data_IF_218656651478
#
_entry.id   IF_218656651478
#
_cell.length_a   1.000
_cell.length_b   1.000
_cell.length_c   1.000
_cell.angle_alpha   90.00
_cell.angle_beta   90.00
_cell.angle_gamma   90.00
#
_symmetry.space_group_name_H-M   'P 1'
#
loop_
_entity.id
_entity.type
_entity.pdbx_description
1 polymer ?
#
# COMPACT_ATOMS: atom_id res chain seq x y z
N UNK A 1 -28.19 13.57 -6.10
CA UNK A 1 -27.86 12.27 -6.60
C UNK A 1 -26.79 11.93 -7.06
N UNK A 2 -25.44 11.22 -6.21
CA UNK A 2 -24.40 10.78 -7.30
C UNK A 2 -24.15 10.04 -8.50
N UNK A 3 -23.21 10.65 -9.39
CA UNK A 3 -23.65 10.35 -10.45
C UNK A 3 -23.02 9.17 -10.53
N UNK A 4 -23.66 7.82 -11.61
CA UNK A 4 -23.50 6.26 -11.54
C UNK A 4 -21.88 6.49 -12.04
N UNK A 5 -21.54 6.89 -12.80
CA UNK A 5 -20.05 6.95 -12.74
C UNK A 5 -18.99 6.89 -11.55
N UNK A 6 -19.63 8.06 -10.41
CA UNK A 6 -18.74 7.56 -9.01
C UNK A 6 -18.68 6.57 -8.25
N UNK A 7 -20.53 6.06 -8.56
CA UNK A 7 -20.59 5.06 -7.99
C UNK A 7 -20.06 3.45 -8.40
N UNK A 8 -20.04 3.72 -9.92
CA UNK A 8 -19.48 2.52 -10.42
C UNK A 8 -17.63 2.39 -10.18
N UNK A 9 -16.91 3.84 -9.69
CA UNK A 9 -15.28 3.76 -9.41
C UNK A 9 -15.37 3.30 -7.86
N UNK A 10 -16.45 3.32 -6.67
CA UNK A 10 -16.34 3.15 -5.43
C UNK A 10 -16.49 1.14 -5.75
N UNK A 11 -17.37 1.14 -6.37
CA UNK A 11 -17.14 -0.70 -6.46
C UNK A 11 -15.95 -1.25 -7.33
N UNK A 12 -15.56 0.00 -8.14
CA UNK A 12 -14.08 -1.03 -8.60
C UNK A 12 -13.30 -0.64 -8.01
N UNK A 13 -13.02 0.11 -6.87
CA UNK A 13 -11.93 -0.22 -5.91
C UNK A 13 -12.12 -1.62 -4.83
N UNK A 14 -13.18 -1.43 -4.18
CA UNK A 14 -13.39 -3.00 -3.62
C UNK A 14 -13.36 -4.35 -4.75
N UNK A 15 -13.41 -4.29 -5.87
CA UNK A 15 -13.10 -5.34 -6.95
C UNK A 15 -11.65 -5.80 -6.89
N UNK A 16 -11.05 -4.39 -7.06
CA UNK A 16 -9.39 -4.05 -7.58
C UNK A 16 -8.97 -4.73 -6.32
N UNK A 17 -8.92 -4.53 -4.47
CA UNK A 17 -8.71 -4.78 -3.41
C UNK A 17 -8.66 -6.36 -3.48
N UNK A 18 -10.31 -6.64 -3.94
CA UNK A 18 -10.33 -8.28 -3.79
C UNK A 18 -9.29 -8.80 -4.52
N UNK A 19 -9.06 -8.30 -6.27
CA UNK A 19 -7.72 -8.65 -6.80
C UNK A 19 -6.42 -9.04 -6.33
N UNK A 20 -6.14 -7.61 -5.59
CA UNK A 20 -4.99 -7.59 -5.07
C UNK A 20 -5.01 -9.06 -3.99
N UNK A 21 -5.84 -9.52 -3.26
CA UNK A 21 -5.66 -10.24 -2.33
C UNK A 21 -5.34 -11.48 -2.81
N UNK A 22 -6.30 -11.75 -4.25
CA UNK A 22 -6.10 -13.15 -4.81
C UNK A 22 -4.80 -12.95 -5.33
N UNK A 23 -4.05 -12.39 -5.97
CA UNK A 23 -2.76 -12.42 -7.14
C UNK A 23 -1.50 -12.39 -5.38
N UNK A 24 -1.93 -12.15 -4.55
CA UNK A 24 -1.39 -12.61 -3.38
C UNK A 24 -1.34 -13.75 -2.87
N UNK A 25 -2.86 -14.34 -3.13
CA UNK A 25 -3.14 -15.84 -1.92
C UNK A 25 -2.15 -16.76 -3.57
N UNK A 26 -2.29 -16.37 -4.98
CA UNK A 26 -1.39 -17.31 -6.00
C UNK A 26 0.17 -17.31 -5.36
N UNK A 27 0.38 -16.52 -5.08
CA UNK A 27 1.84 -16.66 -4.24
C UNK A 27 1.98 -17.50 -3.50
N UNK A 28 1.44 -17.33 -2.41
CA UNK A 28 1.48 -17.96 -1.00
C UNK A 28 0.83 -19.74 -1.04
N UNK A 29 -0.23 -19.39 -1.51
CA UNK A 29 -1.11 -21.36 -2.02
C UNK A 29 -0.13 -22.30 -2.21
N UNK A 30 1.00 -22.60 -2.63
CA UNK A 30 1.89 -23.37 -3.58
C UNK A 30 3.21 -23.45 -2.17
N UNK A 31 3.07 -22.84 -1.59
CA UNK A 31 4.44 -21.92 -0.93
C UNK A 31 5.22 -23.33 -0.15
N UNK A 32 6.04 -23.72 -0.16
CA UNK A 32 7.06 -24.48 1.17
C UNK A 32 7.12 -23.82 2.07
N UNK A 33 6.42 -24.79 3.20
CA UNK A 33 7.01 -24.34 4.44
C UNK A 33 7.96 -23.38 4.73
N UNK A 34 9.56 -24.02 4.54
CA UNK A 34 10.91 -22.75 4.72
C UNK A 34 10.95 -21.88 3.83
N UNK A 35 9.70 -21.70 2.83
CA UNK A 35 10.19 -19.94 2.32
C UNK A 35 8.88 -18.90 3.18
N UNK A 36 8.07 -19.92 4.08
CA UNK A 36 7.57 -18.92 4.91
C UNK A 36 8.51 -18.18 5.95
N UNK A 37 9.46 -18.92 6.05
CA UNK A 37 10.93 -18.41 6.90
C UNK A 37 11.70 -17.26 5.75
N UNK A 38 11.81 -17.01 4.74
CA UNK A 38 12.60 -16.08 3.64
C UNK A 38 11.95 -14.85 3.97
N UNK A 39 13.98 -14.38 4.47
CA UNK A 39 13.94 -12.84 4.81
C UNK A 39 12.85 -11.60 3.71
N UNK A 40 12.52 -10.68 4.54
CA UNK A 40 12.01 -9.45 3.35
C UNK A 40 13.04 -8.23 3.46
N UNK A 41 13.26 -7.95 2.23
CA UNK A 41 13.83 -6.65 2.08
C UNK A 41 13.44 -5.57 3.05
N UNK A 42 12.43 -5.88 4.07
CA UNK A 42 11.58 -5.12 4.99
C UNK A 42 12.78 -5.76 6.14
N UNK A 43 13.18 -4.50 7.43
CA UNK A 43 14.42 -5.50 8.25
C UNK A 43 13.55 -5.90 9.31
N UNK A 44 14.28 -7.50 9.71
CA UNK A 44 13.47 -8.44 10.59
C UNK A 44 12.27 -8.69 9.92
N UNK A 45 11.50 -8.66 8.75
CA UNK A 45 10.51 -9.30 8.39
C UNK A 45 10.58 -10.30 7.86
N UNK A 46 10.20 -11.57 8.18
CA UNK A 46 9.68 -12.97 6.86
C UNK A 46 8.81 -12.45 6.22
N UNK A 47 8.82 -13.29 5.35
CA UNK A 47 7.36 -13.36 4.43
C UNK A 47 6.32 -13.44 5.66
N UNK A 48 6.32 -14.27 6.29
CA UNK A 48 5.36 -14.90 7.52
C UNK A 48 4.81 -13.73 8.11
N UNK A 49 5.81 -12.47 8.48
CA UNK A 49 5.42 -11.49 9.41
C UNK A 49 4.88 -10.66 7.87
N UNK A 50 5.26 -10.51 6.95
CA UNK A 50 4.25 -9.67 6.06
C UNK A 50 3.00 -10.14 5.75
N UNK A 51 2.30 -11.31 6.25
CA UNK A 51 1.22 -11.80 5.79
C UNK A 51 0.35 -11.71 7.04
N UNK A 52 0.77 -12.22 8.23
CA UNK A 52 0.12 -11.89 9.67
C UNK A 52 -0.21 -10.66 9.88
N UNK A 53 0.71 -9.12 9.56
CA UNK A 53 0.09 -7.81 9.50
C UNK A 53 -0.58 -7.47 8.41
N UNK A 54 -0.49 -8.15 7.45
CA UNK A 54 -1.91 -7.76 6.31
C UNK A 54 -3.33 -8.81 7.04
N UNK A 55 -3.41 -9.56 7.53
CA UNK A 55 -4.48 -10.53 8.17
C UNK A 55 -4.81 -9.69 9.15
N UNK A 56 -3.89 -9.07 10.11
CA UNK A 56 -4.18 -8.55 11.01
C UNK A 56 -4.98 -7.04 11.21
N UNK A 57 -4.52 -6.55 9.80
CA UNK A 57 -5.14 -5.15 9.37
C UNK A 57 -6.40 -5.25 8.57
N UNK A 58 -7.00 -6.26 8.24
CA UNK A 58 -8.19 -6.37 7.68
C UNK A 58 -9.00 -6.86 8.48
N UNK A 59 -8.73 -7.47 9.57
CA UNK A 59 -9.64 -7.88 10.53
C UNK A 59 -9.69 -6.26 11.45
N UNK A 60 -8.80 -5.29 11.87
CA UNK A 60 -9.02 -4.17 12.35
C UNK A 60 -10.19 -3.30 11.37
N UNK A 61 -9.66 -3.51 10.45
CA UNK A 61 -10.43 -2.37 9.07
C UNK A 61 -12.07 -3.00 8.74
N UNK A 62 -12.07 -4.01 9.26
CA UNK A 62 -13.12 -5.02 9.48
C UNK A 62 -14.12 -4.17 10.56
N UNK A 63 -13.40 -4.50 12.13
CA UNK A 63 -13.74 -3.66 12.94
C UNK A 63 -14.21 -2.03 12.78
N UNK A 64 -13.47 -1.60 11.89
CA UNK A 64 -13.57 -0.14 11.94
C UNK A 64 -14.90 0.40 11.33
N UNK A 65 -15.42 -0.92 9.92
CA UNK A 65 -16.39 -0.77 9.10
C UNK A 65 -18.02 -1.10 9.74
N UNK A 66 -17.74 -2.37 10.95
CA UNK A 66 -19.10 -3.36 10.45
C UNK A 66 -18.98 -3.21 12.62
N UNK A 67 -17.64 -2.94 13.55
CA UNK A 67 -17.51 -3.27 14.88
C UNK A 67 -16.78 -2.19 15.73
N UNK A 68 -17.93 -0.65 15.51
CA UNK A 68 -16.86 -0.07 16.04
C UNK A 68 -16.88 -0.13 17.69
N UNK A 69 -17.16 -0.94 18.43
CA UNK A 69 -16.97 -1.20 19.77
C UNK A 69 -15.83 -1.66 20.08
N UNK A 70 -15.51 -2.72 18.90
CA UNK A 70 -14.54 -4.05 18.61
C UNK A 70 -13.33 -2.92 18.15
N UNK A 71 -13.27 -2.03 17.85
CA UNK A 71 -12.42 -1.26 17.25
C UNK A 71 -11.76 -0.20 17.99
N UNK A 72 -12.51 0.52 18.87
CA UNK A 72 -12.61 1.22 20.13
C UNK A 72 -11.79 0.30 21.11
N UNK A 73 -11.65 -0.66 21.32
CA UNK A 73 -10.94 -1.30 22.33
C UNK A 73 -9.54 -1.96 21.90
N UNK A 74 -9.51 -1.73 20.40
CA UNK A 74 -8.26 -2.20 19.40
C UNK A 74 -7.54 -0.63 19.79
N UNK A 75 -8.15 0.54 19.53
CA UNK A 75 -7.37 1.70 19.44
C UNK A 75 -6.81 1.92 21.15
N UNK A 76 -8.12 1.87 22.38
CA UNK A 76 -7.54 1.90 23.57
C UNK A 76 -6.10 1.29 24.50
N UNK A 77 -6.08 -0.22 23.61
CA UNK A 77 -5.01 -1.06 23.78
C UNK A 77 -3.91 -0.52 23.27
N UNK A 78 -3.64 0.14 22.05
CA UNK A 78 -2.68 0.74 20.88
C UNK A 78 -2.06 1.78 21.72
N UNK A 79 -3.17 2.64 22.02
CA UNK A 79 -3.04 3.97 22.51
C UNK A 79 -2.17 3.52 23.91
N UNK A 80 -2.91 3.09 24.70
CA UNK A 80 -1.92 2.50 26.30
C UNK A 80 -0.32 2.19 25.74
N UNK A 81 -0.47 1.02 24.77
CA UNK A 81 1.09 0.56 24.22
C UNK A 81 1.01 0.34 23.11
N UNK A 82 2.12 1.49 22.25
CA UNK A 82 1.74 1.69 21.10
C UNK A 82 3.19 0.89 20.55
N UNK A 83 4.23 0.29 21.63
CA UNK A 83 5.45 -0.43 21.22
C UNK A 83 4.59 -1.84 20.89
N UNK A 84 3.85 -1.94 22.17
CA UNK A 84 3.63 -3.51 22.55
C UNK A 84 2.42 -3.81 21.25
N UNK A 85 1.55 -3.22 20.89
CA UNK A 85 0.81 -2.71 19.86
C UNK A 85 1.35 -3.77 18.27
N UNK A 86 2.72 -2.77 18.42
CA UNK A 86 3.37 -3.21 17.25
C UNK A 86 3.65 -4.57 17.15
N UNK A 87 4.03 -5.22 17.98
CA UNK A 87 4.43 -6.75 18.35
C UNK A 87 2.83 -7.33 18.42
N UNK A 88 2.01 -6.98 18.46
CA UNK A 88 0.66 -7.48 18.48
C UNK A 88 0.38 -8.23 17.30
N UNK A 89 1.07 -7.08 16.29
CA UNK A 89 0.29 -7.16 15.06
C UNK A 89 0.74 -8.19 14.07
N UNK A 90 2.35 -8.67 14.71
CA UNK A 90 2.82 -9.86 14.02
C UNK A 90 3.13 -11.10 14.98
N UNK A 91 2.02 -10.74 16.11
CA UNK A 91 2.44 -12.14 16.80
C UNK A 91 2.42 -13.33 16.41
N UNK A 92 1.34 -13.58 15.51
CA UNK A 92 0.34 -14.55 14.54
C UNK A 92 1.84 -15.31 14.00
N UNK A 93 2.30 -14.50 13.48
CA UNK A 93 3.75 -15.03 12.50
C UNK A 93 4.61 -15.81 13.46
N UNK A 94 5.29 -15.43 14.80
CA UNK A 94 5.98 -16.63 15.29
C UNK A 94 5.22 -17.84 15.90
N UNK A 95 3.80 -17.73 16.65
CA UNK A 95 2.99 -18.53 17.07
C UNK A 95 2.38 -19.45 16.06
N UNK A 96 2.41 -19.54 14.59
CA UNK A 96 1.28 -20.38 13.90
C UNK A 96 1.93 -20.94 12.57
N UNK A 97 1.21 -22.11 12.44
CA UNK A 97 2.12 -22.51 11.03
C UNK A 97 1.66 -21.93 9.90
N UNK A 98 2.39 -22.28 8.70
CA UNK A 98 2.01 -21.57 7.07
C UNK A 98 0.45 -21.73 6.74
N UNK A 99 0.03 -23.11 7.23
CA UNK A 99 -1.39 -23.18 7.32
C UNK A 99 -2.20 -22.68 7.77
N UNK A 100 -2.09 -22.42 9.08
CA UNK A 100 -2.48 -22.03 9.78
C UNK A 100 -2.55 -19.95 9.87
N UNK A 101 -1.51 -19.49 9.35
CA UNK A 101 -1.28 -18.17 9.41
C UNK A 101 -2.28 -17.93 7.58
N UNK A 102 -2.03 -18.86 6.88
CA UNK A 102 -2.85 -18.91 5.22
C UNK A 102 -4.37 -19.04 5.70
N UNK A 103 -4.85 -19.44 6.28
CA UNK A 103 -6.25 -19.84 6.42
C UNK A 103 -6.81 -18.75 7.84
N UNK A 104 -6.73 -18.15 8.43
CA UNK A 104 -6.44 -17.36 9.13
C UNK A 104 -6.62 -15.75 8.33
N UNK A 105 -5.27 -15.21 7.59
CA UNK A 105 -5.58 -14.24 6.91
C UNK A 105 -6.91 -14.38 5.55
N UNK A 106 -6.87 -15.49 4.76
CA UNK A 106 -8.40 -15.85 4.18
C UNK A 106 -9.30 -15.37 4.90
N UNK A 107 -10.25 -15.87 5.89
CA UNK A 107 -11.48 -15.75 7.12
C UNK A 107 -10.82 -14.15 7.10
N UNK A 108 -9.67 -13.24 7.39
CA UNK A 108 -9.89 -12.21 8.16
C UNK A 108 -10.00 -10.93 6.36
N UNK A 109 -9.60 -11.68 4.94
CA UNK A 109 -9.38 -11.30 3.97
C UNK A 109 -10.72 -11.19 3.41
N UNK A 110 -11.91 -12.35 3.37
CA UNK A 110 -12.85 -12.49 3.45
C UNK A 110 -13.61 -11.81 4.36
N UNK A 111 -13.54 -11.66 5.61
CA UNK A 111 -15.20 -10.83 6.54
C UNK A 111 -14.63 -9.35 6.00
N UNK A 112 -13.59 -8.65 5.56
CA UNK A 112 -13.07 -7.52 5.06
C UNK A 112 -14.22 -7.05 4.03
N UNK A 113 -13.91 -8.50 2.61
CA UNK A 113 -14.79 -8.03 1.96
C UNK A 113 -15.93 -7.66 1.77
N UNK A 114 -16.77 -8.71 2.77
CA UNK A 114 -18.37 -9.01 3.07
C UNK A 114 -18.39 -7.18 4.07
N UNK A 115 -17.56 -6.85 5.02
CA UNK A 115 -17.95 -5.52 5.15
C UNK A 115 -17.57 -3.98 3.88
N UNK A 116 -16.49 -4.33 3.67
CA UNK A 116 -16.55 -3.58 2.48
C UNK A 116 -18.12 -3.21 1.39
N UNK A 117 -18.53 -4.83 1.41
CA UNK A 117 -19.66 -4.71 0.39
C UNK A 117 -20.95 -4.69 0.66
N UNK A 118 -20.89 -4.25 2.01
CA UNK A 118 -22.15 -4.31 2.71
C UNK A 118 -22.49 -2.49 3.48
N UNK A 119 -20.89 -1.58 3.31
CA UNK A 119 -20.89 -0.46 4.14
C UNK A 119 -21.07 0.46 2.98
N UNK A 120 -21.85 1.40 3.19
CA UNK A 120 -21.95 2.94 2.74
C UNK A 120 -20.75 3.07 2.69
N UNK A 121 -20.00 3.12 1.29
CA UNK A 121 -18.36 3.47 0.89
C UNK A 121 -17.97 5.09 1.19
N UNK A 122 -19.10 5.85 1.31
CA UNK A 122 -18.87 7.03 2.19
C UNK A 122 -18.87 7.52 3.52
N UNK A 123 -19.66 6.19 4.17
CA UNK A 123 -19.38 6.80 5.77
C UNK A 123 -17.71 6.89 6.12
N UNK A 124 -17.91 7.38 7.05
CA UNK A 124 -16.72 7.88 8.15
C UNK A 124 -16.64 6.45 8.77
N UNK A 125 -15.49 5.61 8.78
CA UNK A 125 -14.94 4.66 9.53
C UNK A 125 -13.76 5.53 10.75
N UNK A 126 -13.92 5.03 12.18
CA UNK A 126 -12.89 5.85 12.88
C UNK A 126 -11.46 4.38 12.40
N UNK A 127 -10.59 5.49 13.00
CA UNK A 127 -9.22 5.14 12.29
C UNK A 127 -8.38 5.61 13.42
N UNK A 128 -7.03 4.89 13.29
CA UNK A 128 -5.88 5.32 14.59
C UNK A 128 -5.17 6.48 14.36
N UNK A 129 -5.85 7.54 13.21
CA UNK A 129 -5.17 8.65 12.67
C UNK A 129 -6.73 9.94 13.03
N UNK A 130 -6.48 10.57 12.11
CA UNK A 130 -8.03 11.11 11.70
C UNK A 130 -9.00 9.73 11.28
N UNK A 131 -10.45 10.36 11.26
CA UNK A 131 -11.39 9.23 10.76
C UNK A 131 -10.72 9.76 9.34
N UNK A 132 -11.47 7.98 8.54
CA UNK A 132 -11.41 8.67 7.07
C UNK A 132 -12.83 7.75 6.47
N UNK A 133 -13.25 8.13 5.16
CA UNK A 133 -14.39 7.04 4.48
C UNK A 133 -13.88 5.89 4.56
N UNK A 134 -14.75 5.48 4.63
CA UNK A 134 -14.58 3.42 4.20
C UNK A 134 -13.87 3.31 3.04
N UNK A 135 -14.81 4.25 1.57
CA UNK A 135 -13.39 4.38 0.49
C UNK A 135 -12.21 4.83 0.62
N UNK A 136 -11.27 5.81 1.32
CA UNK A 136 -10.31 5.80 1.81
C UNK A 136 -9.10 4.55 2.33
N UNK A 137 -10.41 3.82 3.08
CA UNK A 137 -9.67 2.72 3.90
C UNK A 137 -9.63 1.59 3.08
N UNK A 138 -10.59 1.48 2.33
CA UNK A 138 -10.27 0.84 1.33
C UNK A 138 -8.99 0.61 0.32
N UNK A 139 -9.01 2.15 -0.14
CA UNK A 139 -7.67 2.42 -0.47
C UNK A 139 -6.56 2.05 -0.45
N UNK A 140 -6.52 2.71 0.93
CA UNK A 140 -5.17 1.95 1.93
C UNK A 140 -5.33 0.82 2.04
N UNK A 141 -5.62 0.19 1.91
CA UNK A 141 -5.98 -1.27 2.14
C UNK A 141 -5.78 -2.12 1.44
N UNK A 142 -5.94 -2.02 -0.16
CA UNK A 142 -5.20 -1.84 -1.58
C UNK A 142 -3.86 -2.00 -1.73
N UNK A 143 -3.53 0.09 -1.35
CA UNK A 143 -1.93 0.07 -1.14
C UNK A 143 -1.18 -0.96 -0.23
N UNK A 144 -1.30 -1.46 0.83
CA UNK A 144 -1.20 -2.29 1.72
C UNK A 144 -0.52 -3.60 1.50
N UNK A 145 -1.87 -4.10 0.70
CA UNK A 145 -1.79 -5.27 -0.17
C UNK A 145 -0.69 -5.59 -1.22
N UNK A 146 -0.64 -4.73 -1.81
CA UNK A 146 0.43 -4.12 -2.82
C UNK A 146 1.49 -4.20 -2.91
N UNK A 147 2.03 -3.48 -1.46
CA UNK A 147 3.44 -2.67 -0.74
C UNK A 147 4.04 -3.96 0.13
N UNK A 148 3.14 -4.71 0.89
CA UNK A 148 3.32 -5.61 1.57
C UNK A 148 3.25 -7.42 0.71
N UNK A 149 2.62 -7.00 -0.38
CA UNK A 149 2.69 -8.66 -1.63
C UNK A 149 4.12 -8.31 -2.24
N UNK A 150 4.57 -6.71 -2.56
CA UNK A 150 6.20 -6.71 -3.02
C UNK A 150 7.18 -7.17 -2.24
N UNK A 151 7.38 -6.58 -0.93
CA UNK A 151 8.34 -7.02 0.05
C UNK A 151 8.16 -8.96 0.28
N UNK A 152 6.95 -9.28 -0.08
CA UNK A 152 7.01 -10.84 -0.19
C UNK A 152 7.87 -11.30 -1.82
N UNK A 153 7.60 -10.99 -2.87
CA UNK A 153 7.79 -11.11 -3.90
C UNK A 153 9.34 -10.67 -3.83
N UNK A 154 10.02 -9.42 -3.64
CA UNK A 154 11.26 -9.93 -3.94
C UNK A 154 11.90 -10.80 -2.29
N UNK A 155 11.40 -10.67 -1.55
CA UNK A 155 12.09 -11.94 -0.68
C UNK A 155 12.05 -13.78 -1.52
N UNK A 156 11.11 -13.96 -2.21
CA UNK A 156 11.00 -14.73 -2.47
C UNK A 156 11.74 -14.97 -3.86
N UNK A 157 12.19 -13.54 -4.55
CA UNK A 157 12.85 -13.52 -5.85
C UNK A 157 11.78 -13.52 -7.03
N UNK A 158 10.50 -13.02 -7.04
CA UNK A 158 9.48 -13.21 -7.64
C UNK A 158 8.98 -12.16 -8.37
N UNK A 159 8.38 -11.66 -9.34
CA UNK A 159 8.54 -10.41 -10.35
C UNK A 159 7.60 -9.59 -9.36
N UNK A 160 7.74 -8.61 -9.74
CA UNK A 160 6.61 -7.31 -8.98
C UNK A 160 5.24 -7.55 -9.97
N UNK A 161 3.96 -7.78 -9.46
CA UNK A 161 2.37 -7.41 -9.78
C UNK A 161 2.31 -5.78 -10.28
N UNK A 162 2.60 -6.11 -11.56
CA UNK A 162 2.29 -4.61 -12.54
C UNK A 162 1.23 -4.47 -13.07
N UNK A 163 -0.20 -4.37 -12.58
CA UNK A 163 -1.27 -4.11 -13.12
C UNK A 163 -2.19 -2.45 -13.59
N UNK A 164 -3.19 -2.79 -13.99
CA UNK A 164 -3.65 -1.00 -13.85
C UNK A 164 -4.10 -0.63 -12.88
N UNK A 165 -4.04 -1.72 -11.57
CA UNK A 165 -4.96 -1.78 -10.06
C UNK A 165 -3.09 -0.90 -9.36
N UNK A 166 -2.41 -0.42 -9.73
CA UNK A 166 -1.50 0.52 -9.45
C UNK A 166 -1.57 2.04 -9.46
N UNK A 167 -2.87 2.14 -10.28
CA UNK A 167 -3.60 3.89 -10.72
C UNK A 167 -4.25 3.92 -9.13
N UNK A 168 -4.74 3.20 -8.11
CA UNK A 168 -4.87 3.40 -6.86
C UNK A 168 -3.70 3.95 -5.77
N UNK A 169 -2.86 2.93 -6.27
CA UNK A 169 -1.71 3.46 -5.34
C UNK A 169 -1.12 4.96 -5.49
N UNK A 170 -1.01 5.08 -6.78
CA UNK A 170 -0.09 6.16 -7.60
C UNK A 170 -1.19 7.32 -7.39
N UNK A 171 -2.47 7.38 -7.31
CA UNK A 171 -3.15 8.37 -7.14
C UNK A 171 -3.27 8.71 -5.45
N UNK A 172 -3.31 7.30 -4.63
CA UNK A 172 -3.33 7.75 -3.19
C UNK A 172 -2.05 8.45 -2.98
N UNK A 173 -0.67 8.19 -3.19
CA UNK A 173 0.68 8.90 -3.43
C UNK A 173 0.19 10.08 -3.85
N UNK A 174 -0.17 10.96 -5.02
CA UNK A 174 -0.23 11.50 -5.41
C UNK A 174 -1.39 12.98 -4.29
N UNK A 175 -2.47 12.00 -3.69
CA UNK A 175 -3.14 12.99 -3.38
C UNK A 175 -2.39 13.91 -1.91
N UNK A 176 -1.52 12.39 -1.09
CA UNK A 176 -0.75 12.80 0.10
C UNK A 176 0.25 13.26 0.20
N UNK A 177 1.17 13.64 -1.00
CA UNK A 177 2.04 14.71 -1.63
C UNK A 177 2.64 15.68 -0.20
N UNK A 178 1.63 16.36 0.22
CA UNK A 178 1.66 17.46 1.20
C UNK A 178 1.90 17.20 1.83
N UNK A 179 1.13 15.72 2.87
CA UNK A 179 1.10 15.08 3.94
C UNK A 179 2.20 14.29 4.18
N UNK A 180 3.13 14.02 3.13
CA UNK A 180 3.99 12.87 2.54
C UNK A 180 5.45 14.09 3.63
N UNK A 181 5.64 15.31 2.34
CA UNK A 181 6.38 16.61 3.30
C UNK A 181 6.13 16.82 4.82
N UNK A 182 5.23 16.95 5.50
CA UNK A 182 4.99 17.14 6.22
C UNK A 182 4.91 16.40 7.45
N UNK A 183 5.08 14.94 7.58
CA UNK A 183 5.71 14.04 8.12
C UNK A 183 6.59 13.95 8.31
N UNK A 184 7.83 14.38 7.21
CA UNK A 184 9.43 14.61 7.09
C UNK A 184 9.57 15.86 7.64
N UNK A 185 8.95 16.99 8.46
CA UNK A 185 9.21 18.15 8.66
C UNK A 185 9.30 19.16 7.53
N UNK A 186 9.73 18.97 6.18
CA UNK A 186 9.93 19.58 5.32
C UNK A 186 8.51 20.58 5.23
N UNK A 187 9.12 21.73 4.84
CA UNK A 187 8.04 23.02 3.93
C UNK A 187 7.01 22.51 2.98
N UNK A 188 6.05 23.06 3.55
CA UNK A 188 4.85 22.86 2.42
C UNK A 188 5.30 22.95 1.35
N UNK A 189 4.95 22.21 -0.05
CA UNK A 189 4.52 22.51 -1.20
C UNK A 189 3.84 23.30 -1.84
N UNK A 190 4.33 24.31 -2.72
CA UNK A 190 4.08 25.36 -2.92
C UNK A 190 3.29 25.83 -4.18
N UNK A 191 4.17 24.79 -5.06
CA UNK A 191 4.28 25.27 -6.77
C UNK A 191 3.13 23.75 -6.83
N UNK A 192 2.86 23.96 -8.12
CA UNK A 192 1.77 22.94 -8.69
C UNK A 192 2.69 21.82 -9.22
N UNK A 193 2.50 20.40 -9.20
CA UNK A 193 3.05 19.50 -9.65
C UNK A 193 2.33 18.57 -10.45
N UNK A 194 3.32 17.78 -11.54
CA UNK A 194 2.75 17.34 -12.55
C UNK A 194 3.49 15.74 -12.24
N UNK A 195 2.47 14.82 -12.45
CA UNK A 195 2.75 13.43 -12.37
C UNK A 195 2.00 13.10 -13.41
N UNK A 196 3.22 11.96 -14.50
CA UNK A 196 3.07 11.50 -15.70
C UNK A 196 3.50 10.06 -15.85
N UNK A 197 2.85 8.96 -15.58
CA UNK A 197 2.80 7.48 -15.19
C UNK A 197 2.46 7.11 -16.67
N UNK A 198 3.13 6.21 -17.23
CA UNK A 198 2.89 4.74 -18.15
C UNK A 198 2.48 3.93 -17.73
N UNK A 199 1.38 3.61 -17.30
CA UNK A 199 0.61 2.36 -17.02
C UNK A 199 0.89 1.00 -17.48
N UNK A 200 0.57 0.30 -17.05
CA UNK A 200 1.41 -1.64 -17.50
C UNK A 200 0.50 -1.76 -18.93
N UNK A 201 0.00 -1.41 -19.55
CA UNK A 201 -1.08 -1.19 -20.92
C UNK A 201 -0.58 -0.11 -21.58
N UNK A 202 0.27 0.56 -21.56
CA UNK A 202 0.79 1.88 -21.77
C UNK A 202 -0.10 2.88 -21.99
N UNK A 203 -1.32 2.89 -21.37
CA UNK A 203 -1.27 4.12 -21.07
C UNK A 203 -1.21 5.27 -20.51
N UNK A 204 -1.26 6.62 -20.49
CA UNK A 204 -0.48 7.47 -20.26
C UNK A 204 -1.43 8.25 -18.69
N UNK A 205 -1.39 8.03 -17.79
CA UNK A 205 -1.84 8.27 -16.26
C UNK A 205 -1.20 9.73 -15.97
N UNK A 206 -2.24 11.06 -16.00
CA UNK A 206 -1.61 12.04 -15.46
C UNK A 206 -2.31 12.78 -14.37
N UNK A 207 -2.06 13.65 -13.82
CA UNK A 207 -2.37 14.22 -12.22
C UNK A 207 -1.34 15.42 -12.29
N UNK A 208 -2.32 16.57 -12.18
CA UNK A 208 -1.89 18.33 -11.72
C UNK A 208 -1.74 18.81 -13.00
N UNK A 209 -1.17 20.04 -12.51
CA UNK A 209 -1.28 20.67 -14.11
C UNK A 209 -0.15 21.05 -15.23
N UNK A 210 -0.82 21.09 -16.27
CA UNK A 210 -0.07 19.77 -17.02
C UNK A 210 1.36 21.02 -17.66
N UNK A 211 1.48 22.07 -17.52
CA UNK A 211 2.39 23.19 -17.26
C UNK A 211 3.09 23.12 -16.49
N UNK A 212 3.33 22.47 -15.33
CA UNK A 212 4.35 22.51 -14.43
C UNK A 212 5.94 22.12 -14.88
N UNK A 213 6.51 22.92 -14.06
CA UNK A 213 7.97 23.00 -14.29
C UNK A 213 8.39 22.16 -12.81
N UNK A 214 7.66 21.41 -12.60
CA UNK A 214 7.75 20.25 -10.92
C UNK A 214 7.07 19.38 -11.75
N UNK A 215 7.87 18.17 -12.49
CA UNK A 215 7.44 16.86 -12.55
C UNK A 215 8.21 15.75 -12.19
N UNK A 216 7.49 14.44 -12.32
CA UNK A 216 7.67 13.59 -12.01
C UNK A 216 6.95 12.24 -13.16
N UNK A 217 7.99 11.93 -13.80
CA UNK A 217 8.00 11.27 -15.42
C UNK A 217 8.32 9.79 -15.21
N UNK A 218 7.58 8.54 -15.71
CA UNK A 218 8.35 6.98 -15.73
C UNK A 218 7.54 6.32 -15.35
N UNK A 219 7.46 4.65 -14.89
CA UNK A 219 6.25 4.00 -15.44
C UNK A 219 5.88 4.22 -13.95
N UNK A 220 4.56 3.30 -13.90
CA UNK A 220 3.38 3.00 -12.72
C UNK A 220 3.97 2.73 -11.73
N UNK A 221 5.15 1.46 -12.43
CA UNK A 221 5.39 0.60 -11.31
C UNK A 221 6.48 0.98 -10.34
N UNK A 222 7.42 1.98 -11.32
CA UNK A 222 8.72 2.63 -10.19
C UNK A 222 8.64 3.70 -9.38
N UNK A 223 6.58 4.52 -9.73
CA UNK A 223 6.54 5.52 -8.99
C UNK A 223 5.56 4.45 -7.86
N UNK A 224 4.67 3.51 -7.59
CA UNK A 224 4.41 3.17 -6.78
C UNK A 224 5.42 2.42 -5.48
N UNK A 225 6.53 1.96 -6.11
CA UNK A 225 7.63 1.05 -5.48
C UNK A 225 8.20 2.31 -4.90
N UNK A 226 8.56 3.17 -5.26
CA UNK A 226 9.05 4.82 -4.64
C UNK A 226 8.19 5.50 -3.98
N UNK A 227 6.75 5.30 -3.88
CA UNK A 227 5.96 6.35 -2.72
C UNK A 227 5.50 5.39 -1.72
N UNK A 228 5.51 4.02 -1.81
CA UNK A 228 5.65 3.19 -0.53
C UNK A 228 7.04 2.42 0.08
N UNK A 229 8.14 3.42 -0.60
CA UNK A 229 9.45 3.06 0.04
C UNK A 229 10.00 1.83 -0.35
N UNK A 230 9.13 0.81 -1.10
CA UNK A 230 10.17 -0.26 -2.07
C UNK A 230 11.16 -0.42 -2.81
N UNK A 231 11.41 1.00 -3.38
CA UNK A 231 12.96 1.51 -3.54
C UNK A 231 13.00 2.34 -3.43
N UNK A 232 14.38 2.38 -3.85
CA UNK A 232 15.09 4.15 -3.77
C UNK A 232 15.24 5.09 -4.81
N UNK A 233 14.82 6.32 -5.25
CA UNK A 233 15.07 6.81 -6.13
C UNK A 233 16.04 6.41 -7.33
N UNK A 234 16.86 6.12 -7.13
CA UNK A 234 18.15 6.08 -7.84
C UNK A 234 18.08 4.17 -8.25
N UNK A 235 17.05 3.36 -7.76
CA UNK A 235 16.59 2.42 -8.48
C UNK A 235 15.36 2.10 -9.14
N UNK A 236 15.07 3.64 -10.04
CA UNK A 236 13.69 3.83 -10.42
C UNK A 236 13.98 4.51 -11.60
N UNK A 237 13.42 3.85 -13.14
CA UNK A 237 13.07 4.72 -13.77
C UNK A 237 12.79 6.23 -13.98
N UNK A 238 12.59 6.71 -13.03
CA UNK A 238 11.38 8.37 -12.44
C UNK A 238 12.37 9.45 -12.99
N UNK A 239 12.13 10.20 -14.16
CA UNK A 239 12.57 11.37 -14.25
C UNK A 239 11.79 13.00 -13.23
N UNK A 240 12.55 13.09 -12.55
CA UNK A 240 12.34 14.34 -11.44
C UNK A 240 13.29 15.66 -11.86
N UNK A 241 11.72 16.32 -12.35
CA UNK A 241 12.53 17.58 -12.60
C UNK A 241 12.29 18.69 -11.77
N UNK A 242 12.35 20.02 -10.88
CA UNK A 242 11.82 20.99 -10.26
C UNK A 242 12.53 20.42 -9.18
N UNK A 243 12.41 21.94 -8.11
CA UNK A 243 13.29 21.92 -6.84
C UNK A 243 12.02 21.02 -5.77
N UNK A 244 10.47 20.79 -6.16
CA UNK A 244 9.52 20.58 -4.65
C UNK A 244 9.79 19.37 -5.42
N UNK A 245 9.44 19.04 -6.82
CA UNK A 245 9.56 17.49 -7.18
C UNK A 245 10.68 16.54 -6.41
N UNK A 246 11.62 17.02 -6.57
CA UNK A 246 12.92 16.24 -6.12
C UNK A 246 12.59 16.02 -4.99
N UNK A 247 12.41 17.38 -3.75
CA UNK A 247 12.01 17.39 -2.35
C UNK A 247 11.28 16.17 -1.83
N UNK A 248 10.11 16.22 -3.11
CA UNK A 248 8.94 15.05 -2.49
C UNK A 248 9.42 13.94 -3.03
N UNK A 249 10.07 13.67 -3.86
CA UNK A 249 10.48 12.21 -4.53
C UNK A 249 11.49 11.87 -3.60
N UNK A 250 12.22 12.67 -2.64
CA UNK A 250 13.40 12.09 -1.75
C UNK A 250 12.52 11.25 -0.19
N UNK A 251 11.71 12.13 -0.50
CA UNK A 251 10.58 11.82 1.01
C UNK A 251 9.30 10.99 0.77
N UNK A 252 9.18 10.56 -0.86
CA UNK A 252 7.74 9.86 -0.80
C UNK A 252 7.46 8.61 0.40
N UNK A 253 6.43 9.37 0.89
CA UNK A 253 5.57 8.34 0.80
C UNK A 253 4.04 8.16 1.28
N UNK A 254 3.49 6.69 1.19
CA UNK A 254 1.46 7.39 0.68
C UNK A 254 0.98 6.68 2.53
N UNK A 255 1.54 6.33 3.35
CA UNK A 255 1.24 5.57 4.58
C UNK A 255 1.30 6.40 5.45
N UNK A 256 0.66 6.77 6.42
CA UNK A 256 0.74 7.46 8.20
C UNK A 256 2.23 7.02 8.92
N UNK A 257 2.37 6.20 8.71
CA UNK A 257 3.31 5.16 9.46
C UNK A 257 4.57 6.00 9.51
N UNK A 258 5.50 5.82 10.70
CA UNK A 258 7.11 5.67 10.74
C UNK A 258 7.38 5.19 9.17
N UNK A 259 8.48 6.31 8.54
CA UNK A 259 8.95 5.97 7.31
C UNK A 259 10.03 4.72 7.28
N UNK A 260 10.57 4.20 8.53
CA UNK A 260 11.42 3.62 8.64
C UNK A 260 12.60 4.28 7.99
N UNK A 261 13.47 2.79 7.84
CA UNK A 261 15.04 3.07 7.17
C UNK A 261 14.99 3.50 5.40
N UNK A 262 14.27 2.98 4.87
CA UNK A 262 13.84 2.82 3.72
C UNK A 262 14.77 2.41 2.66
N UNK A 263 14.69 1.68 1.52
CA UNK A 263 16.00 1.13 0.82
C UNK A 263 17.24 2.17 0.42
N UNK A 264 17.69 1.26 0.43
CA UNK A 264 19.61 2.10 -0.17
C UNK A 264 19.42 1.95 -1.77
N UNK A 265 20.45 3.30 -1.72
CA UNK A 265 20.86 3.20 -3.02
C UNK A 265 21.76 1.93 -3.80
N UNK A 266 21.28 1.78 -5.02
CA UNK A 266 21.84 0.25 -5.73
C UNK A 266 21.46 -0.76 -4.81
N UNK A 267 20.32 -1.17 -4.05
CA UNK A 267 20.10 -2.46 -3.45
C UNK A 267 19.60 -2.91 -4.28
N UNK A 268 18.67 -2.34 -5.31
CA UNK A 268 17.69 -2.98 -6.20
C UNK A 268 18.13 -2.97 -7.62
N UNK A 269 19.01 -3.39 -8.56
CA UNK A 269 19.03 -3.36 -10.30
C UNK A 269 17.73 -2.38 -10.55
N UNK A 270 18.04 -1.52 -11.50
CA UNK A 270 17.11 -1.00 -12.40
C UNK A 270 15.55 -1.87 -12.97
N UNK A 271 14.49 -1.74 -12.68
CA UNK A 271 13.65 -3.05 -13.00
C UNK A 271 13.40 -2.87 -14.68
N UNK A 272 13.27 -4.67 -15.11
CA UNK A 272 13.48 -4.82 -16.16
C UNK A 272 12.18 -3.87 -16.81
N UNK A 273 12.25 -3.36 -17.88
CA UNK A 273 11.50 -2.80 -18.66
C UNK A 273 10.92 -4.28 -19.61
N UNK A 274 9.61 -4.42 -19.34
CA UNK A 274 9.30 -5.19 -20.15
C UNK A 274 9.10 -5.23 -21.39
N UNK A 275 10.24 -5.57 -22.10
CA UNK A 275 10.06 -5.33 -23.66
C UNK A 275 9.71 -6.59 -24.20
N UNK A 276 8.75 -5.66 -24.99
CA UNK A 276 7.70 -6.35 -26.26
C UNK A 276 8.86 -7.52 -27.21
N UNK A 277 8.22 -9.12 -26.82
CA UNK A 277 8.46 -9.64 -28.17
C UNK A 277 7.43 -9.68 -28.62
#
# INVERSE_FOLDING_TARGET
>A
MPSDTHQAGLAKLVHDLTNEQLLLEQVLADLSADLWDCPTPAPSWLVRHQVAHLSYFDEIARMAIADHDGFARQKAIRDRSPAEYRQINVAAATSSTPGELLSSWRENAAGLQAALRAADLRARAPWFGPSMSVASLASARLMEYWAHGQDIRDGLGVPPSASSRLRHVAHLGYQTRHYAVQLHGLPPLTRPLRLELTAPDGELWTWGEPDSDQTIRGTALDFCLLITRRRHLDDTGLQVSGEEARRWAGVAQCFAGDSGAGRRPGQFGPVPTSGSE
#
